data_IF_616626809519
#
_entry.id   IF_616626809519
#
_cell.length_a   1.000
_cell.length_b   1.000
_cell.length_c   1.000
_cell.angle_alpha   90.00
_cell.angle_beta   90.00
_cell.angle_gamma   90.00
#
_symmetry.space_group_name_H-M   'P 1'
#
loop_
_entity.id
_entity.type
_entity.pdbx_description
1 polymer ?
#
# COMPACT_ATOMS: atom_id res chain seq x y z
N UNK A 1 -14.42 -27.22 -8.19
CA UNK A 1 -15.08 -25.90 -7.54
C UNK A 1 -15.37 -24.81 -9.30
N UNK A 2 -16.32 -24.50 -9.25
CA UNK A 2 -16.19 -23.53 -10.59
C UNK A 2 -15.49 -22.89 -11.10
N UNK A 3 -15.38 -22.61 -12.37
CA UNK A 3 -14.83 -21.26 -12.77
C UNK A 3 -15.35 -20.11 -12.36
N UNK A 4 -15.00 -19.99 -11.41
CA UNK A 4 -16.12 -18.34 -11.34
C UNK A 4 -15.42 -17.08 -12.40
N UNK A 5 -16.34 -16.63 -13.08
CA UNK A 5 -15.71 -15.91 -14.35
C UNK A 5 -14.99 -14.73 -13.62
N UNK A 6 -14.02 -13.96 -14.28
CA UNK A 6 -13.99 -12.56 -13.99
C UNK A 6 -14.36 -11.72 -13.82
N UNK A 7 -16.03 -11.90 -14.08
CA UNK A 7 -16.74 -10.93 -14.00
C UNK A 7 -17.38 -11.14 -12.42
N UNK A 8 -17.49 -12.14 -11.83
CA UNK A 8 -17.68 -12.57 -10.78
C UNK A 8 -16.80 -12.59 -9.74
N UNK A 9 -16.03 -12.57 -10.06
CA UNK A 9 -14.46 -11.99 -8.86
C UNK A 9 -14.58 -10.43 -9.20
N UNK A 10 -14.78 -9.70 -10.36
CA UNK A 10 -14.92 -8.52 -10.07
C UNK A 10 -16.14 -7.80 -8.97
N UNK A 11 -17.25 -8.58 -9.31
CA UNK A 11 -18.62 -7.96 -8.58
C UNK A 11 -18.27 -8.13 -7.17
N UNK A 12 -17.82 -9.52 -6.92
CA UNK A 12 -16.95 -9.60 -5.30
C UNK A 12 -16.02 -8.31 -4.55
N UNK A 13 -15.21 -8.20 -5.85
CA UNK A 13 -14.34 -7.17 -5.06
C UNK A 13 -15.00 -5.50 -5.28
N UNK A 14 -15.69 -5.26 -5.81
CA UNK A 14 -16.97 -4.32 -6.28
C UNK A 14 -17.49 -4.03 -5.18
N UNK A 15 -18.39 -5.05 -4.15
CA UNK A 15 -18.66 -5.05 -3.22
C UNK A 15 -17.90 -4.83 -1.91
N UNK A 16 -16.82 -5.18 -1.94
CA UNK A 16 -15.58 -5.27 -0.89
C UNK A 16 -15.23 -4.05 -0.58
N UNK A 17 -15.13 -3.10 -1.55
CA UNK A 17 -14.72 -1.59 -1.82
C UNK A 17 -15.73 -0.75 -1.81
N UNK A 18 -17.25 -0.98 -1.49
CA UNK A 18 -18.42 -0.36 -1.03
C UNK A 18 -18.81 -0.73 -0.31
N UNK A 19 -18.22 -2.34 0.68
CA UNK A 19 -18.46 -2.06 2.48
C UNK A 19 -17.28 -1.36 3.00
N UNK A 20 -16.48 -1.46 2.25
CA UNK A 20 -15.16 -0.98 3.09
C UNK A 20 -15.04 0.66 3.17
N UNK A 21 -15.77 1.23 2.14
CA UNK A 21 -15.73 3.10 2.04
C UNK A 21 -17.53 3.24 3.04
N UNK A 22 -18.15 2.44 3.01
CA UNK A 22 -19.48 2.42 4.14
C UNK A 22 -18.71 2.80 4.66
N UNK A 23 -17.94 1.60 5.55
CA UNK A 23 -17.28 1.16 7.32
C UNK A 23 -16.04 2.36 7.28
N UNK A 24 -15.95 3.23 6.54
CA UNK A 24 -14.65 4.53 6.63
C UNK A 24 -14.01 4.63 7.89
N UNK A 25 -15.62 4.92 8.64
CA UNK A 25 -15.43 6.42 9.58
C UNK A 25 -14.56 5.14 10.47
N UNK A 26 -15.51 3.91 11.30
CA UNK A 26 -14.65 3.20 12.22
C UNK A 26 -13.41 2.35 12.19
N UNK A 27 -12.97 2.35 10.45
CA UNK A 27 -11.72 1.74 10.56
C UNK A 27 -10.90 2.96 10.21
N UNK A 28 -10.98 3.96 9.92
CA UNK A 28 -9.99 5.33 10.00
C UNK A 28 -9.85 5.99 11.43
N UNK A 29 -10.83 5.65 12.59
CA UNK A 29 -10.96 5.58 13.39
C UNK A 29 -9.62 4.81 14.47
N UNK A 30 -9.72 3.31 13.99
CA UNK A 30 -8.88 2.26 14.48
C UNK A 30 -7.28 3.22 13.82
N UNK A 31 -7.15 3.36 12.84
CA UNK A 31 -5.83 4.16 12.20
C UNK A 31 -5.44 5.26 13.10
N UNK A 32 -6.05 6.08 13.35
CA UNK A 32 -5.87 7.07 13.83
C UNK A 32 -5.21 6.90 15.88
N UNK A 33 -6.37 5.43 16.00
CA UNK A 33 -5.47 4.58 17.65
C UNK A 33 -4.77 4.19 17.69
N UNK A 34 -4.01 3.03 16.18
CA UNK A 34 -3.57 2.41 15.80
C UNK A 34 -1.97 3.35 15.70
N UNK A 35 -2.02 3.71 14.64
CA UNK A 35 -0.27 4.34 14.06
C UNK A 35 -0.51 5.59 13.81
N UNK A 36 -1.16 6.65 14.73
CA UNK A 36 -1.47 7.84 15.19
C UNK A 36 -1.51 8.64 13.79
N UNK A 37 -2.08 7.98 13.00
CA UNK A 37 -2.62 8.52 11.59
C UNK A 37 -3.11 9.58 11.50
N UNK A 38 -3.15 11.17 10.76
CA UNK A 38 -4.19 12.33 11.05
C UNK A 38 -5.60 11.94 10.78
N UNK A 39 -6.79 12.21 11.46
CA UNK A 39 -7.91 11.69 10.78
C UNK A 39 -8.94 12.38 9.82
N UNK A 40 -7.97 12.86 9.39
CA UNK A 40 -8.44 13.17 7.89
C UNK A 40 -7.82 12.36 6.75
N UNK A 41 -6.28 11.90 6.72
CA UNK A 41 -5.39 11.24 6.24
C UNK A 41 -5.86 9.47 6.25
N UNK A 42 -6.35 9.61 7.27
CA UNK A 42 -6.93 8.47 8.04
C UNK A 42 -8.67 7.87 7.16
N UNK A 43 -9.01 8.49 6.91
CA UNK A 43 -10.40 8.69 6.57
C UNK A 43 -9.91 8.50 4.46
N UNK A 44 -9.09 9.55 4.40
CA UNK A 44 -8.50 9.23 2.89
C UNK A 44 -8.21 7.90 2.11
N UNK A 45 -7.05 7.23 3.38
CA UNK A 45 -6.63 5.95 3.41
C UNK A 45 -7.42 4.91 2.95
N UNK A 46 -8.70 4.70 3.74
CA UNK A 46 -9.89 3.76 3.52
C UNK A 46 -10.65 4.10 2.58
N UNK A 47 -10.65 5.24 2.32
CA UNK A 47 -11.41 5.51 0.77
C UNK A 47 -10.83 4.78 -0.25
N UNK A 48 -9.33 5.36 -0.38
CA UNK A 48 -8.20 5.01 -1.46
C UNK A 48 -8.39 3.45 -1.90
N UNK A 49 -8.19 2.71 -0.23
CA UNK A 49 -7.91 1.67 -0.54
C UNK A 49 -9.07 0.86 -1.19
N UNK A 50 -10.20 1.13 -0.82
CA UNK A 50 -11.71 0.84 -1.32
C UNK A 50 -11.49 1.50 -3.22
N UNK A 51 -11.04 2.07 -3.46
CA UNK A 51 -11.01 3.06 -4.99
C UNK A 51 -9.70 2.02 -5.68
N UNK A 52 -8.94 1.32 -5.07
CA UNK A 52 -7.71 0.34 -5.65
C UNK A 52 -8.37 -1.10 -5.31
N UNK A 53 -8.91 -1.03 -4.73
CA UNK A 53 -9.85 -2.65 -4.68
C UNK A 53 -10.90 -2.71 -5.91
N UNK A 54 -11.72 -0.94 -6.33
CA UNK A 54 -12.25 -1.09 -7.70
C UNK A 54 -11.81 -1.17 -8.91
N UNK A 55 -10.18 -0.15 -8.93
CA UNK A 55 -9.71 -0.19 -9.87
C UNK A 55 -9.38 -1.76 -10.12
N UNK A 56 -8.54 -2.47 -9.12
CA UNK A 56 -7.87 -3.79 -9.51
C UNK A 56 -9.02 -4.85 -10.20
N UNK A 57 -10.13 -4.81 -9.63
CA UNK A 57 -11.24 -5.57 -10.06
C UNK A 57 -11.58 -5.23 -12.01
N UNK A 58 -11.81 -3.97 -12.56
CA UNK A 58 -11.56 -3.77 -13.62
C UNK A 58 -10.69 -3.74 -14.41
N UNK A 59 -9.50 -3.30 -13.99
CA UNK A 59 -8.30 -4.23 -14.60
C UNK A 59 -8.33 -5.85 -14.48
N UNK A 60 -8.35 -6.55 -13.80
CA UNK A 60 -8.50 -7.39 -14.13
C UNK A 60 -9.60 -8.14 -15.38
N UNK A 61 -10.88 -7.86 -15.21
CA UNK A 61 -11.77 -7.96 -15.95
C UNK A 61 -11.05 -7.23 -17.37
N UNK A 62 -10.90 -5.86 -17.69
CA UNK A 62 -9.77 -5.57 -19.19
C UNK A 62 -8.77 -6.56 -19.81
N UNK A 63 -7.57 -6.87 -18.81
CA UNK A 63 -6.88 -8.41 -18.94
C UNK A 63 -7.40 -8.98 -19.03
N UNK A 64 -8.45 -10.07 -18.63
CA UNK A 64 -8.76 -11.53 -18.96
C UNK A 64 -9.59 -11.30 -19.25
N UNK A 65 -10.21 -10.53 -19.88
CA UNK A 65 -11.83 -10.31 -20.44
C UNK A 65 -11.17 -9.65 -21.95
N UNK A 66 -10.19 -9.55 -22.32
CA UNK A 66 -9.23 -8.91 -23.50
C UNK A 66 -8.92 -10.52 -24.06
N UNK A 67 -8.60 -11.20 -23.44
CA UNK A 67 -7.63 -12.83 -23.79
C UNK A 67 -6.19 -11.81 -23.65
N UNK A 68 -5.48 -10.66 -23.26
CA UNK A 68 -4.65 -10.46 -22.86
C UNK A 68 -4.05 -11.66 -21.82
N UNK A 69 -3.02 -12.17 -22.27
CA UNK A 69 -2.61 -12.86 -21.42
C UNK A 69 -1.83 -12.04 -19.93
N UNK A 70 -2.04 -12.18 -19.04
CA UNK A 70 -1.13 -12.09 -17.28
C UNK A 70 0.19 -13.07 -17.35
N UNK A 71 1.18 -12.91 -18.35
CA UNK A 71 2.64 -14.45 -18.43
C UNK A 71 2.67 -14.23 -17.13
N UNK A 72 2.45 -14.79 -15.90
CA UNK A 72 4.12 -16.17 -16.10
C UNK A 72 3.62 -17.29 -15.85
N UNK A 73 3.02 -17.47 -16.79
CA UNK A 73 2.47 -19.04 -17.47
C UNK A 73 1.70 -19.21 -16.82
N UNK A 74 0.53 -19.68 -17.41
CA UNK A 74 -1.34 -19.77 -16.94
C UNK A 74 -1.90 -20.55 -16.16
N UNK A 75 -1.98 -19.72 -14.88
CA UNK A 75 -2.43 -20.33 -13.47
C UNK A 75 -3.18 -21.87 -13.71
N UNK A 76 -2.62 -22.88 -13.31
CA UNK A 76 -3.93 -23.87 -12.81
C UNK A 76 -4.11 -23.25 -11.69
N UNK A 77 -5.50 -23.65 -11.24
CA UNK A 77 -6.55 -22.88 -10.65
C UNK A 77 -5.74 -23.09 -9.00
N UNK A 78 -4.94 -22.66 -8.28
CA UNK A 78 -4.47 -23.00 -7.37
C UNK A 78 -4.92 -22.47 -6.09
N UNK A 79 -4.50 -23.20 -5.15
CA UNK A 79 -4.82 -23.35 -4.00
C UNK A 79 -5.14 -22.17 -2.68
N UNK A 80 -6.08 -21.92 -1.88
CA UNK A 80 -6.96 -20.82 -1.13
C UNK A 80 -6.39 -20.32 -0.13
N UNK A 81 -5.02 -20.23 -0.74
CA UNK A 81 -4.38 -19.24 1.04
C UNK A 81 -3.17 -18.01 0.09
N UNK A 82 -4.04 -16.83 0.21
CA UNK A 82 -3.22 -15.83 0.30
C UNK A 82 -3.19 -15.31 1.95
N UNK A 83 -2.51 -15.01 2.12
CA UNK A 83 -2.13 -14.31 3.14
C UNK A 83 -1.46 -13.02 3.19
N UNK A 84 -2.08 -12.30 4.18
CA UNK A 84 -1.45 -10.81 4.09
C UNK A 84 -1.05 -11.14 5.88
N UNK A 85 0.40 -10.28 5.77
CA UNK A 85 0.80 -10.28 7.10
C UNK A 85 1.48 -8.90 7.84
N UNK A 86 0.81 -8.47 8.40
CA UNK A 86 1.15 -7.34 8.88
C UNK A 86 2.07 -7.18 10.05
N UNK A 87 2.41 -6.47 10.83
CA UNK A 87 2.87 -6.05 12.32
C UNK A 87 2.82 -4.77 12.63
N UNK A 88 2.11 -4.13 12.36
CA UNK A 88 1.42 -2.57 12.22
C UNK A 88 0.75 -2.26 11.64
N UNK A 89 -0.56 -1.25 12.31
CA UNK A 89 -2.03 -1.63 11.53
C UNK A 89 -2.55 -2.56 11.85
N UNK A 90 -2.50 -3.88 12.72
CA UNK A 90 -3.62 -5.23 12.46
C UNK A 90 -4.74 -4.81 12.04
N UNK A 91 -5.03 -4.02 13.12
CA UNK A 91 -6.23 -4.28 13.68
C UNK A 91 -6.76 -3.47 12.38
N UNK A 92 -6.24 -1.98 11.78
CA UNK A 92 -7.26 -2.17 10.77
C UNK A 92 -7.05 -3.39 9.23
N UNK A 93 -6.08 -4.00 9.41
CA UNK A 93 -6.09 -4.79 8.27
C UNK A 93 -7.31 -5.91 8.59
N UNK A 94 -7.25 -6.16 10.00
CA UNK A 94 -8.46 -7.07 10.35
C UNK A 94 -9.96 -6.73 10.29
N UNK A 95 -10.01 -5.13 10.01
CA UNK A 95 -11.51 -4.88 9.37
C UNK A 95 -11.73 -4.89 8.00
N UNK A 96 -10.09 -4.23 7.03
CA UNK A 96 -10.40 -4.38 6.05
C UNK A 96 -10.81 -6.29 5.49
N UNK A 97 -10.05 -6.90 6.00
CA UNK A 97 -10.23 -8.48 5.74
C UNK A 97 -12.14 -8.60 6.05
N UNK A 98 -12.42 -8.52 7.28
CA UNK A 98 -13.66 -8.80 7.80
C UNK A 98 -14.29 -7.59 6.32
N UNK A 99 -14.11 -6.78 5.77
CA UNK A 99 -15.07 -6.31 5.08
C UNK A 99 -15.14 -7.44 3.35
N UNK A 100 -14.07 -7.40 3.45
CA UNK A 100 -13.99 -9.02 2.37
C UNK A 100 -14.30 -9.86 2.43
N UNK A 101 -14.99 -10.60 3.69
CA UNK A 101 -15.58 -11.86 3.85
C UNK A 101 -17.19 -11.54 4.39
N UNK A 102 -17.48 -9.78 4.66
CA UNK A 102 -18.82 -9.36 3.93
C UNK A 102 -19.52 -9.33 2.83
N UNK A 103 -18.23 -9.28 2.10
CA UNK A 103 -18.62 -9.07 0.65
C UNK A 103 -19.61 -10.39 0.20
N UNK A 104 -19.09 -11.86 0.77
CA UNK A 104 -18.92 -12.92 0.22
C UNK A 104 -17.84 -14.00 -0.43
N UNK A 105 -16.95 -13.64 -0.20
CA UNK A 105 -15.82 -14.13 -0.39
C UNK A 105 -15.47 -15.49 0.48
N UNK A 106 -15.51 -16.64 -0.56
CA UNK A 106 -15.54 -17.88 0.00
C UNK A 106 -14.62 -18.12 1.45
N UNK A 107 -14.64 -18.68 2.41
CA UNK A 107 -14.22 -19.16 3.49
C UNK A 107 -12.94 -19.83 3.50
N UNK A 108 -12.08 -18.92 3.58
CA UNK A 108 -10.35 -19.82 3.63
C UNK A 108 -9.61 -18.59 2.94
N UNK A 109 -10.55 -18.12 1.85
CA UNK A 109 -9.72 -17.43 0.29
C UNK A 109 -8.86 -16.48 0.47
N UNK A 110 -9.54 -15.56 1.71
CA UNK A 110 -8.00 -14.50 2.34
C UNK A 110 -8.42 -14.58 3.65
N UNK A 111 -7.11 -14.88 4.10
CA UNK A 111 -6.29 -15.20 5.31
C UNK A 111 -5.71 -13.93 5.80
N UNK A 112 -5.98 -13.44 7.11
CA UNK A 112 -5.11 -12.37 7.83
C UNK A 112 -4.70 -13.19 8.86
N UNK A 113 -3.05 -13.00 8.79
CA UNK A 113 -2.22 -13.82 10.00
C UNK A 113 -1.36 -12.37 10.57
N UNK A 114 -1.51 -12.11 12.38
CA UNK A 114 -0.69 -10.90 12.67
C UNK A 114 0.01 -11.98 13.77
N UNK A 115 1.34 -11.64 13.62
CA UNK A 115 2.32 -12.12 14.77
C UNK A 115 3.42 -10.67 14.40
N UNK A 116 4.38 -11.06 15.06
CA UNK A 116 6.21 -10.77 14.81
C UNK A 116 6.43 -11.17 13.57
N UNK A 117 7.26 -10.35 12.52
CA UNK A 117 7.91 -11.01 11.71
C UNK A 117 9.07 -11.82 12.11
N UNK A 118 9.58 -11.67 13.14
CA UNK A 118 10.86 -12.50 13.60
C UNK A 118 10.23 -13.92 13.78
N UNK A 119 8.36 -14.32 14.31
CA UNK A 119 8.15 -15.20 14.59
C UNK A 119 7.60 -16.27 13.12
N UNK A 120 7.02 -15.67 12.73
CA UNK A 120 6.03 -16.21 11.42
C UNK A 120 6.67 -15.59 10.69
N UNK A 121 7.30 -14.73 10.22
CA UNK A 121 7.69 -14.08 8.85
C UNK A 121 8.40 -15.14 7.80
N UNK A 122 9.16 -16.01 8.47
CA UNK A 122 10.25 -16.88 7.80
C UNK A 122 9.15 -17.88 7.42
N UNK A 123 8.85 -18.42 8.33
CA UNK A 123 7.52 -19.86 8.19
C UNK A 123 6.78 -19.43 6.51
N UNK A 124 6.42 -18.10 6.76
CA UNK A 124 5.27 -18.00 5.74
C UNK A 124 5.99 -17.62 4.42
N UNK A 125 7.22 -16.56 4.60
CA UNK A 125 7.90 -16.58 3.19
C UNK A 125 8.80 -17.69 2.70
N UNK A 126 9.16 -18.53 3.28
CA UNK A 126 9.83 -19.79 3.16
C UNK A 126 8.54 -21.45 2.52
N UNK A 127 7.35 -21.11 2.99
CA UNK A 127 6.49 -21.79 2.83
C UNK A 127 6.57 -22.81 1.59
N UNK A 128 6.51 -24.05 1.33
CA UNK A 128 6.36 -24.18 -0.37
C UNK A 128 5.16 -24.10 -1.02
N UNK A 129 3.82 -23.88 -0.67
CA UNK A 129 2.67 -23.78 -0.63
C UNK A 129 2.82 -22.36 -1.04
N UNK A 130 3.50 -21.61 -0.64
CA UNK A 130 3.00 -19.74 -1.50
C UNK A 130 4.10 -19.58 -2.76
N UNK A 131 3.02 -19.26 -3.93
CA UNK A 131 3.33 -18.95 -4.89
C UNK A 131 3.95 -17.35 -5.37
N UNK A 132 3.62 -16.66 -4.28
CA UNK A 132 3.81 -15.18 -4.82
C UNK A 132 4.19 -14.03 -3.37
N UNK A 133 4.85 -13.58 -3.63
CA UNK A 133 4.84 -12.43 -2.28
C UNK A 133 5.32 -11.33 -2.51
N UNK A 134 3.93 -10.46 -1.88
CA UNK A 134 4.33 -8.96 -2.65
C UNK A 134 4.35 -8.31 -0.65
N UNK A 135 5.46 -7.82 -0.76
CA UNK A 135 5.78 -7.13 0.26
C UNK A 135 6.08 -5.87 0.24
N UNK A 136 5.81 -4.90 1.41
CA UNK A 136 5.80 -3.44 1.35
C UNK A 136 6.60 -2.90 2.96
N UNK A 137 8.33 -2.10 3.03
CA UNK A 137 8.75 -2.52 4.21
C UNK A 137 9.94 -1.64 3.77
N UNK A 138 11.25 -1.98 5.11
CA UNK A 138 12.14 -1.68 4.19
C UNK A 138 13.30 -2.79 4.06
N UNK A 139 14.49 -2.72 4.64
CA UNK A 139 15.93 -3.70 4.45
C UNK A 139 15.28 -5.10 4.73
N UNK A 140 14.29 -5.75 5.62
CA UNK A 140 13.64 -6.60 5.35
C UNK A 140 13.51 -7.68 4.53
N UNK A 141 12.85 -6.65 3.47
CA UNK A 141 12.50 -7.11 1.83
C UNK A 141 13.88 -7.82 1.44
N UNK A 142 15.00 -7.76 1.77
CA UNK A 142 16.25 -7.88 1.10
C UNK A 142 16.64 -9.59 1.43
N UNK A 143 16.22 -9.67 3.11
CA UNK A 143 16.31 -10.99 3.77
C UNK A 143 15.00 -11.76 2.98
N UNK A 144 14.07 -11.05 3.21
CA UNK A 144 12.70 -12.11 2.28
C UNK A 144 13.37 -12.92 0.91
N UNK A 145 13.77 -12.03 -0.25
CA UNK A 145 14.06 -12.23 -1.33
C UNK A 145 15.32 -13.40 -1.56
N UNK A 146 16.20 -13.39 -0.06
CA UNK A 146 16.96 -14.10 -0.03
C UNK A 146 16.74 -15.48 0.28
N UNK A 147 15.85 -15.76 0.59
CA UNK A 147 14.78 -16.93 1.22
C UNK A 147 13.76 -17.55 0.84
N UNK A 148 12.99 -16.45 0.08
CA UNK A 148 11.59 -17.22 -0.81
C UNK A 148 12.65 -18.30 -2.09
N UNK A 149 11.17 -19.14 -2.23
CA UNK A 149 11.39 -20.02 -3.26
C UNK A 149 11.81 -19.06 -4.53
N UNK A 150 11.82 -19.89 -5.93
CA UNK A 150 11.85 -19.41 -7.29
C UNK A 150 10.24 -18.93 -7.30
N UNK A 151 9.83 -17.68 -7.02
CA UNK A 151 8.05 -17.05 -7.33
C UNK A 151 8.43 -15.92 -7.36
N UNK A 152 7.31 -15.30 -8.02
CA UNK A 152 7.24 -13.94 -8.44
C UNK A 152 7.50 -13.24 -6.90
N UNK A 153 8.24 -12.16 -6.93
CA UNK A 153 8.46 -11.14 -5.59
C UNK A 153 7.99 -9.98 -6.36
N UNK A 154 7.34 -9.03 -5.44
CA UNK A 154 6.82 -7.66 -5.81
C UNK A 154 7.15 -6.96 -4.40
N UNK A 155 8.39 -6.27 -4.82
CA UNK A 155 8.61 -5.71 -3.47
C UNK A 155 9.06 -4.13 -3.54
N UNK A 156 8.58 -2.99 -2.51
CA UNK A 156 8.59 -2.08 -2.62
C UNK A 156 9.11 -1.48 -0.98
N UNK A 157 10.30 -1.07 -1.42
CA UNK A 157 11.54 -1.48 -0.08
C UNK A 157 11.81 0.40 0.12
N UNK A 158 10.63 1.26 0.19
CA UNK A 158 11.14 2.87 0.70
C UNK A 158 12.20 3.97 -0.67
N UNK A 159 12.30 4.85 -0.14
CA UNK A 159 13.12 5.54 -0.93
C UNK A 159 13.76 6.62 -0.31
N UNK A 160 14.72 7.22 -0.95
CA UNK A 160 15.36 8.67 -1.03
C UNK A 160 15.24 9.54 -1.55
N UNK A 161 14.03 10.60 -1.86
CA UNK A 161 13.49 11.20 -2.58
C UNK A 161 13.91 12.32 -2.47
N UNK A 162 14.48 13.31 -4.06
CA UNK A 162 15.21 14.16 -3.83
C UNK A 162 13.98 15.39 -4.09
N UNK A 163 14.36 16.47 -4.08
CA UNK A 163 13.81 18.02 -4.55
C UNK A 163 14.86 18.45 -5.42
N UNK A 164 14.86 19.03 -6.77
CA UNK A 164 15.76 19.87 -7.23
C UNK A 164 14.91 21.06 -7.05
N UNK A 165 15.57 22.16 -7.26
CA UNK A 165 15.24 23.93 -7.20
C UNK A 165 16.33 24.14 -8.29
N UNK A 166 15.89 24.42 -9.58
CA UNK A 166 16.78 24.97 -10.45
C UNK A 166 16.33 26.57 -10.56
N UNK A 167 16.98 27.67 -11.28
CA UNK A 167 17.14 28.93 -11.11
C UNK A 167 15.98 29.71 -11.05
N UNK A 168 15.21 29.14 -11.68
CA UNK A 168 13.84 29.85 -12.32
C UNK A 168 12.25 28.88 -11.75
N UNK A 169 12.56 28.58 -10.41
CA UNK A 169 11.84 27.85 -9.84
C UNK A 169 10.88 28.98 -8.91
N UNK A 170 10.00 28.67 -8.77
CA UNK A 170 8.89 29.58 -8.02
C UNK A 170 9.62 29.17 -6.58
N UNK A 171 10.08 29.72 -6.13
CA UNK A 171 10.58 29.66 -4.30
C UNK A 171 9.24 29.61 -3.59
N UNK A 172 8.22 30.24 -3.52
CA UNK A 172 7.04 30.17 -2.70
C UNK A 172 6.29 28.64 -2.80
N UNK A 173 6.08 28.76 -4.36
CA UNK A 173 5.38 27.08 -4.26
C UNK A 173 6.31 25.66 -4.40
N UNK A 174 7.87 26.27 -4.15
CA UNK A 174 8.96 25.04 -3.76
C UNK A 174 8.91 25.30 -2.37
N UNK A 175 9.24 26.34 -1.94
CA UNK A 175 9.12 26.47 0.11
C UNK A 175 7.86 25.38 0.55
N UNK A 176 6.51 25.03 0.02
CA UNK A 176 4.94 25.13 0.07
C UNK A 176 5.27 23.48 0.01
N UNK A 177 5.57 23.24 -1.23
CA UNK A 177 5.14 21.78 -1.50
C UNK A 177 6.87 21.11 -0.62
N UNK A 178 7.42 21.71 -0.68
CA UNK A 178 8.67 21.07 0.42
C UNK A 178 8.38 20.57 1.73
N UNK A 179 7.74 21.54 2.57
CA UNK A 179 6.95 21.24 3.65
C UNK A 179 6.03 20.33 3.86
N UNK A 180 5.01 20.36 3.02
CA UNK A 180 3.90 19.38 2.65
C UNK A 180 4.82 17.98 2.75
N UNK A 181 5.86 17.96 1.26
CA UNK A 181 5.94 16.67 1.00
C UNK A 181 6.81 16.23 1.95
N UNK A 182 8.29 16.73 2.85
CA UNK A 182 8.65 15.91 3.81
C UNK A 182 8.42 16.00 4.81
N UNK A 183 7.13 16.64 5.50
CA UNK A 183 6.66 16.81 7.10
C UNK A 183 5.44 16.31 6.67
N UNK A 184 4.54 15.67 5.61
CA UNK A 184 3.09 15.40 6.08
C UNK A 184 2.71 13.59 6.74
N UNK A 185 2.36 13.53 7.19
CA UNK A 185 2.67 12.19 8.09
C UNK A 185 3.32 12.03 8.62
N UNK A 186 4.13 13.22 9.68
CA UNK A 186 5.23 12.59 9.95
C UNK A 186 6.59 13.18 9.45
N UNK A 187 6.25 12.67 7.93
CA UNK A 187 7.59 11.92 7.20
C UNK A 187 7.33 10.88 6.70
N UNK A 188 6.35 9.58 7.58
CA UNK A 188 6.11 8.37 7.20
C UNK A 188 6.07 8.15 6.00
N UNK A 189 6.09 8.54 5.23
CA UNK A 189 5.71 7.73 3.59
C UNK A 189 7.14 7.81 2.77
N UNK A 190 6.75 6.67 2.23
CA UNK A 190 8.15 6.32 0.98
C UNK A 190 8.63 7.35 0.24
N UNK A 191 7.60 7.83 -0.05
CA UNK A 191 7.73 8.92 -1.41
C UNK A 191 7.92 10.51 -0.42
N UNK A 192 8.54 10.50 0.46
CA UNK A 192 8.58 11.82 1.63
C UNK A 192 9.69 12.41 0.68
N UNK A 193 10.29 13.60 0.56
CA UNK A 193 10.94 14.75 0.64
C UNK A 193 11.91 14.46 1.41
N UNK A 194 13.03 13.46 1.27
CA UNK A 194 14.48 13.54 2.19
C UNK A 194 15.31 14.42 1.85
N UNK A 195 15.70 14.45 0.72
CA UNK A 195 16.83 15.78 0.37
C UNK A 195 16.56 17.11 -0.61
N UNK A 196 16.60 18.11 -0.18
CA UNK A 196 16.29 19.24 -1.58
C UNK A 196 17.73 19.65 -1.73
N UNK A 197 17.90 19.68 -3.32
CA UNK A 197 19.04 19.85 -4.14
C UNK A 197 18.68 21.42 -4.50
N UNK A 198 19.63 22.54 -3.96
CA UNK A 198 19.31 23.76 -4.76
C UNK A 198 20.32 24.55 -5.02
N UNK A 199 20.18 25.10 -6.58
CA UNK A 199 21.52 26.13 -6.94
C UNK A 199 21.54 27.31 -5.88
N UNK A 200 22.92 27.90 -5.36
CA UNK A 200 23.73 27.76 -4.26
C UNK A 200 23.44 29.22 -4.29
N UNK A 201 23.06 29.90 -4.92
CA UNK A 201 22.25 31.42 -5.48
C UNK A 201 21.17 31.52 -5.25
N UNK A 202 20.20 30.66 -4.80
CA UNK A 202 18.65 30.76 -4.48
C UNK A 202 19.04 30.13 -2.92
N UNK A 203 20.00 29.73 -2.19
CA UNK A 203 20.05 29.15 -1.11
C UNK A 203 19.10 29.74 0.16
N UNK A 204 19.81 30.88 0.28
CA UNK A 204 19.63 31.89 1.41
C UNK A 204 17.89 32.39 1.41
N UNK A 205 17.28 32.81 -0.25
CA UNK A 205 15.71 32.94 -0.34
C UNK A 205 15.39 31.92 0.07
N UNK A 206 15.54 30.53 -0.51
CA UNK A 206 14.61 29.15 -0.31
C UNK A 206 14.63 28.91 1.34
N UNK A 207 15.56 29.08 1.92
CA UNK A 207 15.78 29.18 3.53
C UNK A 207 14.95 29.64 4.22
N UNK A 208 14.62 31.20 3.67
CA UNK A 208 14.05 31.92 4.52
C UNK A 208 12.51 31.86 4.41
N UNK A 209 11.97 31.23 3.50
CA UNK A 209 10.06 30.85 3.04
C UNK A 209 10.15 29.62 3.81
N UNK A 210 11.22 28.59 4.05
CA UNK A 210 11.12 27.44 4.38
C UNK A 210 10.88 27.77 5.89
N UNK A 211 11.53 28.32 6.55
CA UNK A 211 11.62 28.35 8.18
C UNK A 211 10.13 29.04 9.08
N UNK A 212 9.45 29.79 8.43
CA UNK A 212 7.99 30.36 8.98
C UNK A 212 7.05 28.86 8.77
N UNK A 213 7.23 28.28 7.56
CA UNK A 213 5.91 26.70 6.97
C UNK A 213 6.76 26.07 7.96
N UNK A 214 7.43 25.61 8.10
CA UNK A 214 8.21 24.09 9.05
C UNK A 214 7.41 24.48 10.65
N UNK A 215 7.31 25.16 11.27
CA UNK A 215 6.97 25.67 12.79
C UNK A 215 5.60 25.90 13.16
N UNK A 216 4.35 25.46 12.09
CA UNK A 216 2.73 24.99 12.44
C UNK A 216 2.81 23.66 11.81
#
# INVERSE_FOLDING_TARGET
>A
MGKDSTVERAELLHKAAAILKEHKAPIAECLVKEIAKPAKDSVTEVVRSGDLVSYCAEEGVRILGEGKFLVSDSFPGNERTKYCLTSKGAVAALHMIHCFHLAGFPKGLISCVTGKGSEIGDFLTMHPGVNCISFTGGDTGIAISKKAGMIPLQMELGGKDACIILEDADLDLAAANIVKGGFSYSGQRCTAVKVVLVIDRLLIFLSRKLKPKSQN
#
